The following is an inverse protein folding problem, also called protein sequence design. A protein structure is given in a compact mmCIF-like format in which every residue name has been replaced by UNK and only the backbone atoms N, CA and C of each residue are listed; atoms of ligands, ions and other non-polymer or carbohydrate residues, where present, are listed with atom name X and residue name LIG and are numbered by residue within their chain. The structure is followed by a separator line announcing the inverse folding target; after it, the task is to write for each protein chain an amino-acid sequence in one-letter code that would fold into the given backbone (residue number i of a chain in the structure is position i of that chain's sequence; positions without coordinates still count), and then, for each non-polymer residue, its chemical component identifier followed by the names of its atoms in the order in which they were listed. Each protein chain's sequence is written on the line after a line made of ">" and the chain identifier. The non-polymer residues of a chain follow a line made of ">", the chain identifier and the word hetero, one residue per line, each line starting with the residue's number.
data_IF_924775303280
#
_entry.id   IF_924775303280
#
_cell.length_a   1.000
_cell.length_b   1.000
_cell.length_c   1.000
_cell.angle_alpha   90.00
_cell.angle_beta   90.00
_cell.angle_gamma   90.00
#
_symmetry.space_group_name_H-M   'P 1'
#
loop_
_entity.id
_entity.type
_entity.pdbx_description
1 polymer ?
#
# COMPACT_ATOMS: atom_id res chain seq x y z
N UNK A 1 23.48 -0.60 -13.24
CA UNK A 1 24.58 -1.75 -13.74
C UNK A 1 23.57 -1.48 -15.62
N UNK A 2 24.30 -1.00 -16.78
CA UNK A 2 23.60 -0.97 -17.65
C UNK A 2 25.01 -1.96 -18.58
N UNK A 3 23.69 -3.25 -19.13
CA UNK A 3 24.09 -3.98 -20.18
C UNK A 3 24.56 -3.36 -21.57
N UNK A 4 25.63 -3.50 -21.66
CA UNK A 4 25.76 -2.76 -23.65
C UNK A 4 25.02 -4.15 -24.42
N UNK A 5 24.16 -3.60 -24.99
CA UNK A 5 23.73 -3.95 -26.22
C UNK A 5 25.26 -4.09 -27.39
N UNK A 6 25.41 -5.41 -27.43
CA UNK A 6 26.28 -5.49 -29.06
C UNK A 6 25.22 -5.90 -29.91
N UNK A 7 25.19 -5.00 -30.80
CA UNK A 7 23.95 -5.44 -32.27
C UNK A 7 25.50 -6.00 -33.28
N UNK A 8 25.23 -7.19 -33.32
CA UNK A 8 26.09 -7.26 -34.55
C UNK A 8 25.02 -7.30 -35.72
N UNK A 9 25.08 -6.88 -37.04
CA UNK A 9 24.60 -6.44 -38.28
C UNK A 9 25.29 -7.31 -38.88
N UNK A 10 24.85 -8.22 -40.08
CA UNK A 10 26.00 -8.37 -40.68
C UNK A 10 25.57 -7.58 -42.14
N UNK A 11 26.91 -6.93 -42.44
CA UNK A 11 26.49 -6.38 -43.54
C UNK A 11 26.34 -7.49 -44.53
N UNK A 12 25.33 -7.73 -45.42
CA UNK A 12 25.10 -8.28 -46.69
C UNK A 12 25.64 -7.50 -48.17
N UNK A 13 26.63 -7.37 -48.46
CA UNK A 13 26.73 -6.67 -49.35
C UNK A 13 27.98 -7.57 -50.06
N UNK A 14 27.89 -8.58 -51.15
CA UNK A 14 28.13 -9.16 -52.16
C UNK A 14 29.85 -9.55 -52.25
N UNK A 15 30.81 -10.38 -51.20
CA UNK A 15 32.23 -10.58 -51.17
C UNK A 15 33.07 -9.70 -51.30
N UNK A 16 32.68 -9.43 -49.60
CA UNK A 16 33.11 -8.71 -48.34
C UNK A 16 33.27 -8.86 -47.21
N UNK A 17 33.32 -10.27 -46.67
CA UNK A 17 33.29 -11.03 -45.23
C UNK A 17 33.78 -9.27 -44.09
N UNK A 18 33.29 -8.37 -44.08
CA UNK A 18 33.09 -7.55 -43.16
C UNK A 18 32.07 -7.32 -42.09
N UNK A 19 32.23 -7.71 -40.98
CA UNK A 19 31.27 -7.46 -39.96
C UNK A 19 32.04 -6.39 -39.23
N UNK A 20 31.35 -5.07 -39.15
CA UNK A 20 31.23 -4.10 -38.59
C UNK A 20 30.71 -4.09 -37.31
N UNK A 21 31.21 -4.07 -36.11
CA UNK A 21 31.19 -3.77 -34.74
C UNK A 21 30.72 -2.32 -34.34
N UNK A 22 29.38 -2.50 -33.89
CA UNK A 22 28.99 -0.85 -33.39
C UNK A 22 28.86 -0.82 -32.52
N UNK A 23 29.84 -0.25 -31.02
CA UNK A 23 29.97 -0.10 -30.22
C UNK A 23 28.76 1.27 -29.62
N UNK A 24 28.20 1.48 -28.74
CA UNK A 24 27.27 2.01 -28.80
C UNK A 24 27.04 2.35 -26.92
N UNK A 25 27.66 3.22 -26.44
CA UNK A 25 27.50 3.68 -25.10
C UNK A 25 26.63 4.30 -25.06
N UNK A 26 25.61 3.34 -23.97
CA UNK A 26 24.86 4.62 -23.64
C UNK A 26 24.47 4.88 -22.09
N UNK A 27 24.95 6.16 -22.61
CA UNK A 27 25.08 6.71 -20.75
C UNK A 27 23.62 7.30 -20.49
N UNK A 28 23.23 6.69 -19.15
CA UNK A 28 21.82 7.16 -18.67
C UNK A 28 22.27 9.12 -18.53
N UNK A 29 21.48 10.04 -19.16
CA UNK A 29 21.43 11.09 -18.39
C UNK A 29 20.75 11.26 -16.84
N UNK A 30 21.90 12.03 -16.20
CA UNK A 30 21.52 12.37 -15.08
C UNK A 30 19.85 12.65 -14.53
N UNK A 31 19.47 12.06 -13.41
CA UNK A 31 18.38 12.57 -12.96
C UNK A 31 18.57 14.21 -12.29
N UNK A 32 17.61 14.78 -12.67
CA UNK A 32 17.79 16.31 -12.64
C UNK A 32 16.59 16.96 -11.87
N UNK A 33 15.24 16.45 -12.05
CA UNK A 33 14.17 16.73 -11.28
C UNK A 33 14.81 16.76 -9.89
N UNK A 34 13.35 16.03 -8.96
CA UNK A 34 12.92 15.83 -7.80
C UNK A 34 12.08 14.70 -7.60
N UNK A 35 11.92 14.66 -6.11
CA UNK A 35 10.96 13.90 -5.93
C UNK A 35 10.07 13.78 -4.56
N UNK A 36 8.78 13.85 -4.66
CA UNK A 36 7.86 14.18 -3.73
C UNK A 36 6.91 13.53 -3.67
N UNK A 37 6.38 13.32 -1.98
CA UNK A 37 5.96 12.42 -1.09
C UNK A 37 4.89 13.63 -0.47
N UNK A 38 3.61 13.34 -0.60
CA UNK A 38 2.51 13.80 -0.18
C UNK A 38 1.50 12.63 0.57
N UNK A 39 0.52 13.18 1.11
CA UNK A 39 -0.62 12.32 1.96
C UNK A 39 -0.11 12.13 3.06
N UNK A 40 -1.02 11.52 4.21
CA UNK A 40 -0.82 10.37 5.23
C UNK A 40 -1.93 9.50 5.41
N UNK A 41 -1.67 8.42 5.79
CA UNK A 41 -2.90 7.04 6.14
C UNK A 41 -2.58 6.63 7.55
N UNK A 42 -3.95 6.08 8.30
CA UNK A 42 -4.03 5.32 9.28
C UNK A 42 -3.94 4.14 9.01
N UNK A 43 -3.10 2.97 9.69
CA UNK A 43 -3.10 1.67 9.26
C UNK A 43 -3.45 0.76 11.01
N UNK A 44 -3.93 -0.01 10.74
CA UNK A 44 -4.27 -0.66 12.20
C UNK A 44 -2.91 -1.82 12.46
N UNK A 45 -2.41 -2.07 13.26
CA UNK A 45 -1.74 -3.42 13.70
C UNK A 45 -1.59 -4.72 12.73
N UNK A 46 -1.32 -5.57 12.85
CA UNK A 46 -1.70 -6.60 12.14
C UNK A 46 -3.15 -6.81 10.97
N UNK A 47 -2.94 -5.86 10.60
CA UNK A 47 -3.80 -5.41 9.08
C UNK A 47 -2.57 -6.00 8.12
N UNK A 48 -3.26 -6.77 6.81
CA UNK A 48 -2.56 -7.04 5.54
C UNK A 48 -1.77 -5.95 5.38
N UNK A 49 -1.07 -5.97 4.35
CA UNK A 49 0.13 -4.99 4.35
C UNK A 49 -0.24 -4.27 2.92
N UNK A 50 -0.02 -3.04 3.39
CA UNK A 50 -1.08 -1.83 2.61
C UNK A 50 -0.16 -1.51 1.80
N UNK A 51 -0.52 -1.53 -0.13
CA UNK A 51 0.63 -1.27 -0.95
C UNK A 51 0.58 0.33 -1.36
N UNK A 52 1.87 1.11 -1.14
CA UNK A 52 1.85 2.58 -1.15
C UNK A 52 2.35 2.69 -2.47
N UNK A 53 1.96 1.69 -3.56
CA UNK A 53 1.90 2.14 -5.26
C UNK A 53 0.39 2.49 -5.71
N UNK A 54 0.24 3.40 -6.16
CA UNK A 54 -1.43 3.78 -6.42
C UNK A 54 -2.20 4.18 -5.56
N UNK A 55 -1.73 4.01 -4.22
CA UNK A 55 -2.56 4.63 -2.88
C UNK A 55 -3.03 5.82 -2.98
N UNK A 56 -4.28 5.58 -2.81
CA UNK A 56 -5.20 7.02 -2.88
C UNK A 56 -4.71 8.10 -1.65
N UNK A 57 -4.43 7.84 -0.63
CA UNK A 57 -4.04 8.40 0.82
C UNK A 57 -2.81 8.76 0.36
N UNK A 58 -1.47 8.25 0.10
CA UNK A 58 -0.52 7.83 0.27
C UNK A 58 0.17 8.17 -1.57
N UNK A 59 1.01 9.47 -2.00
CA UNK A 59 1.55 9.50 -3.68
C UNK A 59 2.63 9.93 -2.95
N UNK A 60 3.44 9.08 -4.07
CA UNK A 60 5.25 9.49 -4.28
C UNK A 60 5.08 9.62 -5.71
N UNK A 61 5.81 10.50 -6.24
CA UNK A 61 6.41 11.00 -7.34
C UNK A 61 7.21 11.50 -8.10
N UNK A 62 8.05 11.35 -9.05
CA UNK A 62 9.05 11.97 -9.41
C UNK A 62 8.82 13.09 -10.40
N UNK A 63 9.62 14.31 -10.21
CA UNK A 63 9.09 15.27 -11.43
C UNK A 63 10.67 15.63 -12.13
N UNK A 64 10.81 16.35 -13.07
CA UNK A 64 11.57 16.78 -13.84
C UNK A 64 12.07 18.12 -13.85
N UNK A 65 12.71 18.51 -14.07
CA UNK A 65 13.58 20.12 -13.96
C UNK A 65 12.92 21.10 -14.38
N UNK A 66 11.61 20.85 -14.81
CA UNK A 66 10.41 21.90 -15.28
C UNK A 66 9.14 21.17 -14.27
N UNK A 67 9.63 21.01 -13.19
CA UNK A 67 8.41 20.19 -12.47
C UNK A 67 6.61 19.49 -12.77
N UNK A 68 7.22 19.04 -13.95
CA UNK A 68 6.08 17.88 -14.77
C UNK A 68 6.25 17.10 -13.92
N UNK A 69 5.30 16.00 -13.71
CA UNK A 69 5.16 14.79 -13.32
C UNK A 69 6.01 13.74 -14.26
N UNK A 70 7.23 12.69 -14.07
CA UNK A 70 7.03 11.37 -14.93
C UNK A 70 6.23 10.26 -14.46
N UNK A 71 5.44 10.18 -15.92
CA UNK A 71 4.76 9.11 -16.05
C UNK A 71 5.56 8.14 -15.93
N UNK A 72 4.90 6.70 -14.61
CA UNK A 72 5.65 5.65 -14.95
C UNK A 72 6.96 5.35 -14.07
N UNK A 73 7.51 6.17 -13.16
CA UNK A 73 8.28 6.65 -12.50
C UNK A 73 8.76 5.24 -11.28
N UNK A 74 9.49 4.71 -11.40
CA UNK A 74 9.19 3.29 -10.83
C UNK A 74 9.86 3.79 -9.07
N UNK A 75 9.09 4.53 -8.16
CA UNK A 75 9.25 4.73 -7.01
C UNK A 75 9.09 3.44 -5.66
N UNK A 76 10.93 3.87 -5.13
CA UNK A 76 10.59 2.93 -4.01
C UNK A 76 10.22 3.74 -2.77
N UNK A 77 9.57 2.91 -1.56
CA UNK A 77 9.39 3.43 -0.32
C UNK A 77 10.49 3.33 0.51
N UNK A 78 11.01 4.48 1.25
CA UNK A 78 11.77 3.91 2.62
C UNK A 78 11.38 4.11 3.72
N UNK A 79 11.57 3.54 5.02
CA UNK A 79 11.06 3.75 6.24
C UNK A 79 12.66 4.65 6.92
N UNK A 80 11.96 5.69 7.88
CA UNK A 80 13.15 5.85 8.79
C UNK A 80 14.06 4.61 9.42
N UNK A 81 15.29 4.34 9.25
CA UNK A 81 16.32 3.27 10.22
C UNK A 81 16.18 3.13 12.00
N UNK A 82 15.87 4.37 12.51
CA UNK A 82 15.69 4.78 14.21
C UNK A 82 13.90 4.40 13.99
N UNK A 83 12.88 3.99 13.24
CA UNK A 83 11.76 2.90 13.59
C UNK A 83 11.41 1.89 13.46
N UNK A 84 13.01 1.05 13.01
CA UNK A 84 12.28 -0.18 12.44
C UNK A 84 11.67 -1.26 13.27
N UNK A 85 12.02 -0.89 14.58
CA UNK A 85 11.12 -1.83 15.80
C UNK A 85 9.35 -1.72 15.95
N UNK A 86 8.86 -1.28 14.39
CA UNK A 86 7.36 -1.40 14.73
C UNK A 86 6.94 -1.01 13.25
N UNK A 87 7.86 -0.88 12.45
CA UNK A 87 7.03 -0.90 11.18
C UNK A 87 8.00 -2.26 9.91
N UNK A 88 7.48 -2.30 9.02
CA UNK A 88 7.90 -2.98 7.98
C UNK A 88 7.27 -3.07 6.41
N UNK A 89 8.63 -2.48 5.70
CA UNK A 89 8.43 -1.90 4.20
C UNK A 89 9.35 -2.62 3.88
N UNK A 90 8.62 -3.85 2.89
CA UNK A 90 9.08 -4.48 1.90
C UNK A 90 7.92 -4.50 0.70
N UNK A 91 8.85 -4.20 -0.81
CA UNK A 91 8.61 -4.25 -2.05
C UNK A 91 7.44 -3.32 -2.21
N UNK A 92 7.78 -1.44 -1.33
CA UNK A 92 6.72 -0.75 -1.24
C UNK A 92 5.29 -1.67 -0.68
N UNK A 93 5.17 -2.32 0.05
CA UNK A 93 4.09 -2.61 1.01
C UNK A 93 4.86 -2.39 2.28
N UNK A 94 3.69 -1.68 3.38
CA UNK A 94 3.80 -1.18 4.69
C UNK A 94 2.91 -2.12 5.81
N UNK A 95 3.66 -2.50 6.84
CA UNK A 95 2.69 -3.26 7.51
C UNK A 95 3.04 -2.67 8.84
N UNK A 96 2.33 -2.53 10.18
CA UNK A 96 3.15 -2.04 11.32
C UNK A 96 2.96 -3.51 12.52
N UNK A 97 3.82 -3.76 13.49
CA UNK A 97 3.89 -4.43 14.48
C UNK A 97 3.53 -3.74 15.77
N UNK A 98 3.81 -2.18 15.80
CA UNK A 98 3.12 -1.32 17.07
C UNK A 98 2.84 -0.53 16.50
N UNK A 99 2.14 -0.17 17.28
CA UNK A 99 1.17 1.29 17.67
C UNK A 99 2.15 2.73 17.36
N UNK A 100 1.78 4.25 16.57
CA UNK A 100 3.27 4.28 16.60
C UNK A 100 2.88 5.56 15.41
N UNK A 101 3.43 7.03 15.29
CA UNK A 101 3.47 7.34 14.16
C UNK A 101 5.07 7.16 13.73
N UNK A 102 5.31 6.99 12.32
CA UNK A 102 6.15 6.24 11.60
C UNK A 102 6.50 7.26 10.54
N UNK A 103 7.70 7.08 10.48
CA UNK A 103 8.23 8.17 8.98
C UNK A 103 8.49 7.54 7.66
N UNK A 104 8.19 7.60 6.73
CA UNK A 104 8.61 6.88 5.22
C UNK A 104 8.92 8.06 4.12
N UNK A 105 9.55 7.66 3.70
CA UNK A 105 9.93 8.72 2.35
C UNK A 105 9.77 8.09 0.85
N UNK A 106 9.67 8.81 0.03
CA UNK A 106 9.63 8.00 -1.85
C UNK A 106 11.22 8.17 -2.37
N UNK A 107 11.48 7.31 -2.72
CA UNK A 107 12.58 7.76 -3.72
C UNK A 107 12.69 6.91 -5.11
N UNK A 108 13.33 7.72 -6.22
CA UNK A 108 13.57 7.55 -7.39
C UNK A 108 15.01 7.99 -8.11
N UNK A 109 16.08 7.09 -8.37
CA UNK A 109 17.11 7.24 -9.11
C UNK A 109 18.34 8.19 -7.81
N UNK A 110 18.24 7.61 -6.54
CA UNK A 110 18.98 8.09 -5.51
C UNK A 110 18.63 9.82 -5.01
N UNK A 111 17.63 10.09 -5.82
CA UNK A 111 17.23 11.18 -4.63
C UNK A 111 15.87 10.64 -3.88
N UNK A 112 14.98 11.45 -2.63
CA UNK A 112 14.51 11.24 -1.66
C UNK A 112 13.56 12.47 -1.76
N UNK A 113 12.22 12.56 -1.30
CA UNK A 113 11.41 13.27 -1.03
C UNK A 113 11.86 13.74 0.31
N UNK A 114 11.25 14.77 0.98
CA UNK A 114 10.62 14.94 2.35
C UNK A 114 10.15 13.54 2.97
N UNK A 115 9.75 13.50 4.20
CA UNK A 115 9.38 12.40 5.33
C UNK A 115 8.17 13.03 5.20
N UNK A 116 7.49 11.60 5.22
CA UNK A 116 5.97 12.25 5.14
C UNK A 116 5.79 11.10 6.71
N UNK A 117 4.66 11.19 7.58
CA UNK A 117 4.48 10.36 8.73
C UNK A 117 3.01 9.73 8.14
N UNK A 118 3.12 8.16 8.42
CA UNK A 118 1.94 7.36 8.41
C UNK A 118 1.57 7.02 9.99
N UNK A 119 0.39 6.68 10.49
CA UNK A 119 -0.40 6.18 11.75
C UNK A 119 -0.05 4.96 11.69
N UNK A 120 0.03 4.15 12.73
CA UNK A 120 -0.21 2.81 12.94
C UNK A 120 -1.22 3.32 14.48
N UNK A 121 -2.10 2.55 14.28
CA UNK A 121 -3.69 2.47 15.32
C UNK A 121 -3.15 0.84 16.07
N UNK A 122 -3.80 0.56 17.10
CA UNK A 122 -4.13 -0.67 17.38
C UNK A 122 -5.05 -1.84 16.62
N UNK A 123 -4.94 -2.69 16.80
CA UNK A 123 -5.19 -3.89 15.95
C UNK A 123 -6.55 -3.70 16.36
N UNK A 124 -7.25 -4.03 15.54
CA UNK A 124 -8.86 -3.96 15.68
C UNK A 124 -8.92 -5.04 16.15
N UNK A 125 -10.13 -4.78 17.67
CA UNK A 125 -10.15 -6.05 18.29
C UNK A 125 -12.40 -5.82 18.60
N UNK A 126 -12.85 -6.92 18.71
CA UNK A 126 -14.44 -6.94 18.69
C UNK A 126 -14.47 -6.80 19.84
N UNK A 127 -15.25 -5.73 20.13
CA UNK A 127 -15.85 -5.04 21.54
C UNK A 127 -17.14 -4.83 21.64
N UNK A 128 -18.34 -5.24 20.57
CA UNK A 128 -19.42 -4.99 20.64
C UNK A 128 -20.41 -6.15 19.62
N UNK A 129 -21.45 -6.53 19.85
CA UNK A 129 -22.03 -7.16 18.93
C UNK A 129 -23.09 -6.92 19.50
N UNK A 130 -24.23 -6.31 18.28
CA UNK A 130 -25.45 -5.76 18.29
C UNK A 130 -26.36 -6.86 17.52
N UNK A 131 -27.30 -7.04 18.12
CA UNK A 131 -28.45 -7.80 17.06
C UNK A 131 -29.72 -7.28 17.31
N UNK A 132 -30.04 -6.78 16.02
CA UNK A 132 -31.23 -6.40 15.68
C UNK A 132 -32.12 -7.39 14.66
N UNK A 133 -33.68 -7.23 14.69
CA UNK A 133 -34.22 -7.42 13.90
C UNK A 133 -34.25 -6.64 12.83
N UNK A 134 -35.30 -6.67 11.56
CA UNK A 134 -34.97 -5.68 10.39
C UNK A 134 -36.06 -4.77 11.24
N UNK A 135 -37.28 -4.44 11.93
CA UNK A 135 -38.32 -4.19 12.65
C UNK A 135 -38.22 -3.51 14.09
N UNK A 136 -37.54 -3.61 14.48
CA UNK A 136 -37.20 -3.39 16.10
C UNK A 136 -35.78 -3.66 16.41
N UNK A 137 -34.61 -2.65 17.02
CA UNK A 137 -34.06 -3.13 18.05
C UNK A 137 -34.04 -4.02 19.13
N UNK A 138 -33.95 -5.64 18.92
CA UNK A 138 -34.14 -6.61 19.44
C UNK A 138 -32.67 -6.76 20.46
N UNK A 139 -33.15 -6.03 21.83
CA UNK A 139 -31.88 -6.99 22.53
C UNK A 139 -32.47 -8.05 23.69
N UNK A 140 -31.72 -8.95 23.95
CA UNK A 140 -31.66 -10.38 24.07
C UNK A 140 -32.71 -10.24 25.47
N UNK A 141 -32.77 -9.33 26.03
CA UNK A 141 -33.54 -8.96 26.87
C UNK A 141 -35.76 -9.24 26.65
N UNK A 142 -35.36 -8.94 24.69
CA UNK A 142 -36.97 -9.08 24.55
C UNK A 142 -37.50 -10.09 24.25
N UNK A 143 -36.48 -11.43 24.47
CA UNK A 143 -36.78 -12.62 23.78
C UNK A 143 -37.68 -13.13 25.33
N UNK A 144 -38.72 -13.13 25.25
CA UNK A 144 -39.24 -13.43 26.61
C UNK A 144 -40.15 -14.54 26.59
N UNK A 145 -39.54 -15.95 27.14
CA UNK A 145 -40.12 -17.40 27.43
C UNK A 145 -41.84 -16.88 27.79
N UNK A 146 -42.58 -17.06 26.88
CA UNK A 146 -44.02 -17.33 27.01
C UNK A 146 -44.37 -18.57 27.47
N UNK A 147 -44.38 -18.74 29.08
CA UNK A 147 -44.34 -20.09 29.57
C UNK A 147 -46.07 -20.37 29.42
N UNK A 148 -46.06 -21.15 28.67
CA UNK A 148 -47.10 -22.15 28.38
C UNK A 148 -46.88 -23.16 26.64
N UNK A 149 -46.15 -24.58 27.32
CA UNK A 149 -46.36 -25.38 26.84
C UNK A 149 -45.92 -25.70 25.16
N UNK A 150 -45.76 -24.74 24.45
CA UNK A 150 -45.28 -24.82 22.79
C UNK A 150 -43.90 -24.03 23.01
N UNK A 151 -42.64 -24.46 23.01
CA UNK A 151 -41.29 -24.05 22.68
C UNK A 151 -41.88 -22.60 21.17
N UNK A 152 -41.94 -21.30 21.44
CA UNK A 152 -41.77 -20.64 20.12
C UNK A 152 -40.92 -20.47 19.61
N UNK A 153 -40.36 -21.07 18.15
CA UNK A 153 -39.05 -21.08 17.24
C UNK A 153 -39.18 -19.64 17.06
N UNK A 154 -38.08 -19.68 17.94
CA UNK A 154 -37.37 -18.25 17.85
C UNK A 154 -36.86 -18.07 15.96
N UNK A 155 -37.74 -17.64 14.70
CA UNK A 155 -36.83 -17.80 13.44
C UNK A 155 -35.37 -16.99 13.78
N UNK A 156 -34.43 -17.03 13.68
CA UNK A 156 -33.11 -16.40 13.91
C UNK A 156 -32.69 -15.68 12.24
N UNK A 157 -33.22 -16.50 11.36
CA UNK A 157 -33.06 -15.97 9.95
C UNK A 157 -33.51 -14.26 9.42
N UNK A 158 -34.46 -13.85 10.43
CA UNK A 158 -34.36 -12.55 10.35
C UNK A 158 -33.60 -11.58 11.38
N UNK A 159 -32.56 -12.21 12.00
CA UNK A 159 -31.62 -11.64 12.66
C UNK A 159 -30.48 -10.78 12.29
N UNK A 160 -30.12 -9.26 11.86
CA UNK A 160 -29.19 -9.50 11.56
C UNK A 160 -27.91 -9.12 12.73
N UNK A 161 -26.76 -9.73 12.95
CA UNK A 161 -26.25 -9.52 13.48
C UNK A 161 -24.67 -8.72 13.35
N UNK A 162 -24.53 -7.65 13.85
CA UNK A 162 -23.06 -6.52 13.46
C UNK A 162 -22.34 -6.84 14.54
N UNK A 163 -21.12 -6.73 14.19
CA UNK A 163 -19.47 -6.79 14.66
C UNK A 163 -19.05 -5.14 14.66
N UNK A 164 -19.24 -4.94 15.83
CA UNK A 164 -17.90 -3.50 15.71
C UNK A 164 -16.95 -3.73 16.71
N UNK A 165 -15.87 -3.12 16.23
CA UNK A 165 -14.60 -2.79 16.92
C UNK A 165 -14.49 -1.35 17.85
N UNK A 166 -13.29 -1.35 18.44
CA UNK A 166 -13.32 -0.12 19.05
C UNK A 166 -13.34 1.15 18.53
N UNK A 167 -13.60 1.39 16.91
CA UNK A 167 -12.91 2.70 16.22
C UNK A 167 -14.37 2.90 15.50
N UNK A 168 -15.76 2.16 15.59
CA UNK A 168 -16.73 2.18 15.22
C UNK A 168 -17.66 3.01 16.65
#
# INVERSE_FOLDING_TARGET
>A
TYTSLENEQPATNAGLDATAKIKVNVTAKPFDGSVQAEGTTTIYVGEEPVNLIGNEDIKGYAVDSTDKKISGAPIVWEARLDEEDGIKLENNRVSFTKEGTYQIRATYRGKHSEWISVKALPEKALTTLKISDDTKPATLESFIFKDKGTPDIIDLSKLTVKAFDQYD
#
